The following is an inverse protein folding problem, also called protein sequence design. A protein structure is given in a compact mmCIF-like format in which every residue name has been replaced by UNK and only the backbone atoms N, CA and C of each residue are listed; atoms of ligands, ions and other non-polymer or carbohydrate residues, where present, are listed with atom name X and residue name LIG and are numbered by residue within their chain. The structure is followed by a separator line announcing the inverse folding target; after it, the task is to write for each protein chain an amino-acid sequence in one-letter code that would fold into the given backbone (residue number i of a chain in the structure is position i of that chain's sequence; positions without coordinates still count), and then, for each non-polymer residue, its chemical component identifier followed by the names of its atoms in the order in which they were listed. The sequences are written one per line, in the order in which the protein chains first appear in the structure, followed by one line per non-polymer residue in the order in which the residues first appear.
data_IF_420702153568
#
_entry.id   IF_420702153568
#
_cell.length_a   1.000
_cell.length_b   1.000
_cell.length_c   1.000
_cell.angle_alpha   90.00
_cell.angle_beta   90.00
_cell.angle_gamma   90.00
#
_symmetry.space_group_name_H-M   'P 1'
#
loop_
_entity.id
_entity.type
_entity.pdbx_description
1 polymer ?
#
# COMPACT_ATOMS: atom_id res chain seq x y z
N UNK A 1 -19.61 3.16 20.63
CA UNK A 1 -18.21 2.16 19.88
C UNK A 1 -18.09 4.02 18.65
N UNK A 2 -16.95 3.87 18.97
CA UNK A 2 -16.75 5.01 17.80
C UNK A 2 -16.62 4.47 16.47
N UNK A 3 -16.96 5.35 15.62
CA UNK A 3 -17.14 4.82 14.33
C UNK A 3 -16.03 4.96 13.90
N UNK A 4 -15.29 4.48 12.84
CA UNK A 4 -13.82 4.38 12.42
C UNK A 4 -13.82 4.10 11.00
N UNK A 5 -13.02 4.86 10.13
CA UNK A 5 -12.62 5.03 8.75
C UNK A 5 -11.40 4.54 8.37
N UNK A 6 -11.26 2.94 7.48
CA UNK A 6 -10.01 2.31 7.25
C UNK A 6 -10.17 2.28 5.84
N UNK A 7 -8.61 2.69 5.64
CA UNK A 7 -9.00 2.04 3.79
C UNK A 7 -8.42 1.21 3.55
N UNK A 8 -9.46 0.25 2.92
CA UNK A 8 -9.31 -1.11 2.46
C UNK A 8 -8.47 -1.11 0.88
N UNK A 9 -7.65 -1.77 0.75
CA UNK A 9 -6.92 -2.55 -0.58
C UNK A 9 -7.34 -4.04 -0.66
N UNK A 10 -7.63 -4.09 -1.87
CA UNK A 10 -7.71 -5.08 -2.77
C UNK A 10 -7.57 -5.47 -3.47
N UNK A 11 -6.72 -6.68 -3.66
CA UNK A 11 -5.87 -7.50 -4.39
C UNK A 11 -6.20 -8.32 -4.77
N UNK A 12 -5.99 -8.48 -6.33
CA UNK A 12 -6.66 -9.78 -7.25
C UNK A 12 -5.48 -10.37 -7.89
N UNK A 13 -4.04 -10.56 -7.31
CA UNK A 13 -3.13 -11.03 -7.98
C UNK A 13 -2.42 -12.28 -6.62
N UNK A 14 -3.08 -12.08 -5.45
CA UNK A 14 -2.58 -13.12 -4.35
C UNK A 14 -1.40 -12.57 -3.64
N UNK A 15 -1.08 -11.12 -4.11
CA UNK A 15 -0.16 -10.38 -3.54
C UNK A 15 -0.19 -9.20 -2.54
N UNK A 16 -1.36 -9.45 -1.32
CA UNK A 16 -1.62 -8.55 -0.57
C UNK A 16 -0.60 -8.96 0.54
N UNK A 17 -0.31 -9.83 0.99
CA UNK A 17 0.76 -10.14 2.29
C UNK A 17 2.24 -9.33 2.10
N UNK A 18 2.65 -9.82 0.53
CA UNK A 18 3.98 -9.31 -0.14
C UNK A 18 4.05 -8.19 0.19
N UNK A 19 2.98 -7.47 -0.62
CA UNK A 19 1.99 -5.54 -0.08
C UNK A 19 2.74 -4.95 0.99
N UNK A 20 1.82 -5.79 1.96
CA UNK A 20 1.33 -5.44 3.61
C UNK A 20 2.59 -5.60 3.98
N UNK A 21 3.36 -6.30 4.14
CA UNK A 21 5.02 -6.23 4.59
C UNK A 21 5.79 -5.32 4.16
N UNK A 22 5.77 -5.32 2.71
CA UNK A 22 6.77 -4.22 2.25
C UNK A 22 6.78 -3.00 2.91
N UNK A 23 5.35 -2.16 2.55
CA UNK A 23 5.05 -1.24 3.80
C UNK A 23 5.09 -1.02 4.58
N UNK A 24 5.17 -1.94 5.56
CA UNK A 24 5.46 -2.17 7.05
C UNK A 24 6.84 -1.87 6.68
N UNK A 25 7.73 -2.92 6.55
CA UNK A 25 9.35 -2.22 6.45
C UNK A 25 9.82 -0.62 6.10
N UNK A 26 9.08 -0.33 4.86
CA UNK A 26 9.20 0.85 4.47
C UNK A 26 8.71 2.19 5.40
N UNK A 27 8.41 2.24 6.18
CA UNK A 27 7.20 3.33 6.99
C UNK A 27 7.84 3.13 8.54
N UNK A 28 8.35 4.23 9.36
CA UNK A 28 8.41 4.04 10.63
C UNK A 28 7.09 3.93 11.23
N UNK A 29 7.12 3.37 12.31
CA UNK A 29 5.80 3.35 13.44
C UNK A 29 4.68 2.81 12.07
N UNK A 30 5.10 1.59 11.85
CA UNK A 30 4.39 0.59 11.25
C UNK A 30 4.54 -0.99 11.86
N UNK A 31 2.99 -1.79 11.27
CA UNK A 31 3.07 -3.04 11.93
C UNK A 31 1.95 -3.74 11.51
N UNK A 32 1.66 -5.57 11.27
CA UNK A 32 0.60 -5.64 11.09
C UNK A 32 0.21 -5.63 12.08
N UNK A 33 -1.14 -5.46 12.27
CA UNK A 33 -2.44 -5.82 13.49
C UNK A 33 -2.77 -7.41 13.77
N UNK A 34 -3.32 -7.46 12.72
CA UNK A 34 -4.27 -8.36 12.85
C UNK A 34 -4.24 -9.35 11.39
N UNK A 35 -4.34 -10.56 11.38
CA UNK A 35 -4.25 -11.45 10.21
C UNK A 35 -5.41 -12.64 10.39
N UNK A 36 -6.06 -12.65 9.09
CA UNK A 36 -6.85 -14.03 8.73
C UNK A 36 -6.71 -14.34 7.35
N UNK A 37 -6.72 -15.73 7.09
CA UNK A 37 -6.20 -16.05 6.22
C UNK A 37 -7.33 -16.94 5.57
N UNK A 38 -7.40 -16.57 3.87
CA UNK A 38 -8.17 -17.74 2.98
C UNK A 38 -8.60 -19.42 3.60
N UNK A 39 -9.50 -20.15 4.11
CA UNK A 39 -9.80 -21.49 4.36
C UNK A 39 -9.71 -22.54 3.16
N UNK A 40 -9.16 -23.13 3.43
CA UNK A 40 -9.13 -25.11 1.84
C UNK A 40 -10.56 -24.81 1.25
N UNK A 41 -10.79 -24.58 -0.30
CA UNK A 41 -12.48 -24.66 -0.37
C UNK A 41 -12.72 -23.49 -0.31
N UNK A 42 -12.27 -22.63 -0.17
CA UNK A 42 -12.51 -20.78 -0.86
C UNK A 42 -12.47 -20.57 -1.99
N UNK A 43 -13.34 -19.06 -2.53
CA UNK A 43 -12.58 -18.65 -3.62
C UNK A 43 -11.17 -18.46 -4.30
N UNK A 44 -10.52 -18.11 -2.90
CA UNK A 44 -9.07 -17.71 -3.13
C UNK A 44 -7.75 -19.03 -2.68
N UNK A 45 -6.73 -19.39 -2.91
CA UNK A 45 -5.90 -20.24 -2.47
C UNK A 45 -5.93 -20.27 -0.99
N UNK A 46 -5.75 -21.56 -0.36
CA UNK A 46 -5.78 -21.24 0.83
C UNK A 46 -4.36 -21.02 1.31
N UNK A 47 -4.81 -19.85 2.54
CA UNK A 47 -3.12 -19.44 3.30
C UNK A 47 -3.22 -17.94 2.59
N UNK A 48 -3.76 -17.39 2.11
CA UNK A 48 -3.66 -16.08 1.09
C UNK A 48 -4.25 -15.13 2.19
N UNK A 49 -4.54 -13.90 2.00
CA UNK A 49 -5.18 -12.66 3.12
C UNK A 49 -6.76 -13.08 2.72
N UNK A 50 -7.21 -13.26 3.54
CA UNK A 50 -8.66 -12.74 3.75
C UNK A 50 -9.41 -11.16 4.24
N UNK A 51 -8.57 -11.72 5.07
CA UNK A 51 -8.41 -9.76 5.42
C UNK A 51 -6.84 -9.72 6.68
N UNK A 52 -6.51 -9.01 6.92
CA UNK A 52 -5.53 -7.88 7.04
C UNK A 52 -5.28 -6.84 7.43
N UNK A 53 -5.22 -5.99 9.07
CA UNK A 53 -5.35 -4.91 9.21
C UNK A 53 -3.42 -4.13 9.67
N UNK A 54 -3.19 -3.88 9.40
CA UNK A 54 -2.22 -2.83 9.99
C UNK A 54 -2.08 -1.24 9.84
N UNK A 55 -0.71 -0.75 10.45
CA UNK A 55 -0.40 0.75 10.61
C UNK A 55 0.58 1.26 9.53
N UNK A 56 0.23 2.11 8.81
CA UNK A 56 1.30 2.64 7.88
C UNK A 56 1.80 3.84 9.00
N UNK A 57 3.09 4.59 9.40
CA UNK A 57 3.04 6.14 9.94
C UNK A 57 1.79 5.87 10.87
N UNK A 58 1.35 4.82 11.88
CA UNK A 58 0.05 5.86 12.53
C UNK A 58 -1.41 5.57 12.14
N UNK A 59 -1.36 5.01 10.84
CA UNK A 59 -2.64 5.48 9.71
C UNK A 59 -3.16 3.89 9.48
N UNK A 60 -4.16 2.93 9.61
CA UNK A 60 -4.89 2.46 9.54
C UNK A 60 -5.23 1.81 8.28
N UNK A 61 -5.11 0.77 8.03
CA UNK A 61 -4.79 0.26 6.49
C UNK A 61 -5.64 -1.25 6.57
N UNK A 62 -6.30 -2.07 5.75
CA UNK A 62 -6.74 -3.01 5.92
C UNK A 62 -5.93 -3.56 4.33
N UNK A 63 -6.22 -4.87 4.08
CA UNK A 63 -5.89 -5.16 2.97
C UNK A 63 -6.29 -7.02 2.57
N UNK A 64 -6.61 -7.31 1.98
CA UNK A 64 -7.35 -8.39 1.19
C UNK A 64 -7.25 -9.27 -0.32
N UNK A 65 -7.02 -10.55 -0.24
CA UNK A 65 -6.91 -11.52 -1.45
C UNK A 65 -8.50 -11.14 -2.36
N UNK A 66 -8.62 -11.01 -3.24
CA UNK A 66 -9.96 -11.43 -3.39
C UNK A 66 -9.59 -12.48 -5.24
N UNK A 67 -10.50 -12.90 -5.80
CA UNK A 67 -10.60 -13.68 -7.05
C UNK A 67 -10.33 -12.59 -8.13
N UNK A 68 -9.47 -12.95 -9.26
CA UNK A 68 -9.59 -11.82 -10.24
C UNK A 68 -10.61 -11.68 -10.95
N UNK A 69 -11.86 -11.08 -10.24
CA UNK A 69 -13.12 -11.32 -10.85
C UNK A 69 -13.33 -9.84 -11.45
N UNK A 70 -12.94 -8.46 -10.72
CA UNK A 70 -13.01 -7.55 -11.19
C UNK A 70 -12.57 -6.67 -12.16
N UNK A 71 -13.31 -6.06 -12.89
CA UNK A 71 -12.93 -4.99 -14.11
C UNK A 71 -11.68 -3.72 -13.95
N UNK A 72 -12.05 -3.68 -12.53
CA UNK A 72 -11.23 -2.47 -11.86
C UNK A 72 -9.96 -3.14 -10.92
N UNK A 73 -9.03 -1.68 -11.16
CA UNK A 73 -8.18 -2.39 -10.38
C UNK A 73 -7.38 -1.21 -9.15
N UNK A 74 -6.19 -1.01 -8.64
CA UNK A 74 -5.51 0.30 -8.17
C UNK A 74 -5.52 1.31 -8.97
N UNK A 75 -5.83 2.42 -8.71
CA UNK A 75 -5.69 3.72 -10.42
C UNK A 75 -5.11 4.56 -9.38
N UNK A 76 -4.68 5.53 -10.08
CA UNK A 76 -4.09 6.79 -9.36
C UNK A 76 -4.89 7.83 -9.07
N UNK A 77 -6.17 7.61 -9.36
CA UNK A 77 -7.25 8.55 -9.06
C UNK A 77 -6.97 8.57 -7.37
N UNK A 78 -6.86 7.47 -6.86
CA UNK A 78 -6.55 7.86 -5.24
C UNK A 78 -4.81 7.32 -4.99
N UNK A 79 -4.64 8.49 -4.25
CA UNK A 79 -3.42 8.29 -3.69
C UNK A 79 -3.03 8.79 -2.42
N UNK A 80 -2.09 7.96 -1.37
CA UNK A 80 -1.75 8.41 -0.54
C UNK A 80 -0.56 9.62 -0.49
N UNK A 81 -0.85 10.86 0.04
CA UNK A 81 0.26 11.73 -0.10
C UNK A 81 1.56 11.68 1.59
N UNK A 82 2.79 11.45 0.94
CA UNK A 82 3.65 11.43 1.86
C UNK A 82 4.63 12.73 2.20
N UNK A 83 4.40 13.10 3.74
CA UNK A 83 5.05 14.71 3.39
C UNK A 83 6.95 13.93 4.41
N UNK A 84 7.86 13.98 3.87
CA UNK A 84 8.93 13.55 4.78
C UNK A 84 9.85 14.96 5.06
N UNK A 85 10.25 14.64 6.25
CA UNK A 85 10.96 16.09 7.53
C UNK A 85 12.29 16.28 6.49
N UNK A 86 12.72 15.11 5.50
CA UNK A 86 13.81 15.84 4.87
C UNK A 86 14.07 15.45 3.55
N UNK A 87 14.84 16.08 2.40
CA UNK A 87 15.39 15.07 1.43
C UNK A 87 15.58 14.00 1.54
N UNK A 88 17.11 13.25 2.16
CA UNK A 88 17.42 12.04 2.27
C UNK A 88 15.75 10.85 2.16
N UNK A 89 15.08 11.25 3.39
CA UNK A 89 13.63 10.38 3.71
C UNK A 89 13.56 10.17 1.89
N UNK A 90 12.63 11.36 0.99
CA UNK A 90 11.92 11.53 0.30
C UNK A 90 12.87 10.88 -0.77
N UNK A 91 14.16 11.02 -1.20
CA UNK A 91 14.60 10.31 -2.22
C UNK A 91 14.51 8.35 -1.57
N UNK A 92 14.80 8.32 -0.43
CA UNK A 92 14.67 6.57 0.16
C UNK A 92 13.72 6.28 -0.56
N UNK A 93 12.33 6.49 0.06
CA UNK A 93 11.36 6.67 0.05
C UNK A 93 10.91 6.21 -2.06
N UNK A 94 11.15 7.19 -2.47
CA UNK A 94 11.08 7.05 -3.56
C UNK A 94 11.58 6.40 -4.66
N UNK A 95 12.80 6.23 -3.72
CA UNK A 95 13.84 5.12 -4.37
C UNK A 95 13.20 3.49 -4.43
N UNK A 96 12.62 3.00 -2.93
CA UNK A 96 11.82 2.24 -2.58
C UNK A 96 10.69 1.78 -3.34
N UNK A 97 9.72 2.68 -3.43
CA UNK A 97 8.79 2.82 -4.40
C UNK A 97 8.39 2.57 -5.61
N UNK A 98 9.83 2.79 -5.79
CA UNK A 98 9.57 3.16 -7.66
C UNK A 98 10.23 1.76 -7.87
N UNK A 99 11.06 0.94 -7.19
CA UNK A 99 11.14 -0.67 -7.51
C UNK A 99 10.33 -1.47 -8.29
N UNK A 100 10.40 -1.91 -9.01
CA UNK A 100 8.98 -2.82 -9.44
C UNK A 100 7.42 -2.02 -10.23
N UNK A 101 7.60 -0.55 -9.82
CA UNK A 101 6.73 0.30 -9.68
C UNK A 101 6.57 0.61 -11.05
N UNK A 102 5.39 1.96 -11.34
CA UNK A 102 5.42 3.03 -12.47
C UNK A 102 6.09 4.06 -12.10
N UNK A 103 6.76 5.01 -12.14
CA UNK A 103 7.02 6.07 -12.04
C UNK A 103 6.11 7.35 -13.11
N UNK A 104 5.15 8.05 -12.44
CA UNK A 104 4.25 8.57 -13.00
C UNK A 104 5.01 10.54 -13.41
N UNK A 105 5.11 11.17 -12.36
CA UNK A 105 6.12 12.14 -12.10
C UNK A 105 7.62 12.12 -11.61
N UNK A 106 8.66 12.09 -11.98
CA UNK A 106 9.88 11.70 -11.61
C UNK A 106 9.95 12.82 -10.53
N UNK A 107 11.07 12.77 -9.59
CA UNK A 107 11.26 13.01 -8.34
C UNK A 107 12.21 14.64 -9.20
N UNK A 108 11.32 15.94 -9.07
CA UNK A 108 11.72 17.43 -9.22
C UNK A 108 10.77 18.61 -8.36
N UNK A 109 11.48 19.50 -8.51
CA UNK A 109 10.76 20.63 -8.40
C UNK A 109 9.36 21.27 -9.33
N UNK A 110 7.99 21.02 -8.67
CA UNK A 110 7.00 21.62 -9.46
C UNK A 110 6.35 22.70 -9.38
N UNK A 111 7.28 23.56 -8.29
CA UNK A 111 6.63 24.35 -8.05
C UNK A 111 5.93 24.56 -6.81
N UNK A 112 5.29 23.76 -6.35
CA UNK A 112 4.33 23.20 -5.01
C UNK A 112 5.12 22.63 -4.31
N UNK A 113 6.39 22.09 -4.58
CA UNK A 113 7.28 21.82 -3.81
C UNK A 113 8.62 21.46 -4.31
N UNK A 114 9.53 21.39 -3.46
CA UNK A 114 10.81 21.58 -4.06
C UNK A 114 11.25 20.58 -4.21
N UNK A 115 10.82 19.41 -3.82
CA UNK A 115 10.70 17.56 -4.59
C UNK A 115 9.65 16.95 -4.21
N UNK A 116 8.92 16.66 -5.83
CA UNK A 116 7.64 15.86 -5.73
C UNK A 116 8.23 14.54 -6.48
N UNK A 117 7.42 13.73 -6.42
CA UNK A 117 7.18 12.78 -6.78
C UNK A 117 6.29 11.76 -6.62
N UNK A 118 5.65 10.85 -8.35
CA UNK A 118 4.33 10.28 -7.90
C UNK A 118 4.81 8.57 -8.64
N UNK A 119 4.67 7.81 -7.85
CA UNK A 119 4.80 6.59 -8.28
C UNK A 119 3.87 5.82 -8.40
N UNK A 120 3.36 4.46 -9.82
CA UNK A 120 2.14 3.30 -9.11
C UNK A 120 2.83 2.61 -8.60
N UNK A 121 2.54 1.96 -7.30
CA UNK A 121 2.99 0.71 -6.63
C UNK A 121 2.26 -0.62 -7.50
N UNK A 122 3.28 -1.53 -7.86
CA UNK A 122 2.29 -2.44 -7.99
C UNK A 122 2.55 -4.01 -6.80
#
# INVERSE_FOLDING_TARGET
MKTQMIRSLTFQDGNAEVAMNFYVELFEDSRVLKVSRWPEGGPVEKGKIMQATFELNGNLFMCSDSPPAHEWDFTPAVSNYIECDNMTEVKRLFSRLSEDGTVTMPLNDYGFSSCFGWVIIK
#
